data_IF_598714392041
#
_entry.id   IF_598714392041
#
_cell.length_a   1.000
_cell.length_b   1.000
_cell.length_c   1.000
_cell.angle_alpha   90.00
_cell.angle_beta   90.00
_cell.angle_gamma   90.00
#
_symmetry.space_group_name_H-M   'P 1'
#
loop_
_entity.id
_entity.type
_entity.pdbx_description
1 polymer ?
#
# COMPACT_ATOMS: atom_id res chain seq x y z
N UNK A 1 -1.35 9.00 9.51
CA UNK A 1 -2.18 8.12 9.34
C UNK A 1 -3.03 8.81 7.96
N UNK A 2 -3.48 8.74 6.80
CA UNK A 2 -4.06 9.71 5.82
C UNK A 2 -5.18 9.39 5.90
N UNK A 3 -5.80 10.59 5.80
CA UNK A 3 -7.53 10.87 6.00
C UNK A 3 -7.80 11.97 4.90
N UNK A 4 -8.51 12.31 3.98
CA UNK A 4 -8.62 12.93 3.28
C UNK A 4 -10.07 13.80 3.77
N UNK A 5 -11.07 13.53 5.23
CA UNK A 5 -12.02 13.97 5.94
C UNK A 5 -11.83 15.31 6.33
N UNK A 6 -10.67 15.79 6.49
CA UNK A 6 -10.75 17.05 6.84
C UNK A 6 -10.32 17.85 5.98
N UNK A 7 -10.53 17.44 4.93
CA UNK A 7 -10.41 18.52 3.96
C UNK A 7 -11.85 18.95 2.71
N UNK A 8 -12.93 18.40 3.64
CA UNK A 8 -14.13 18.02 2.67
C UNK A 8 -13.72 17.62 0.78
N UNK A 9 -12.91 16.82 0.69
CA UNK A 9 -12.50 17.19 -0.71
C UNK A 9 -13.37 15.43 -1.16
N UNK A 10 -14.33 16.09 -1.86
CA UNK A 10 -15.31 15.20 -2.92
C UNK A 10 -14.93 15.08 -4.43
N UNK A 11 -14.87 13.74 -5.29
CA UNK A 11 -15.07 13.94 -6.58
C UNK A 11 -16.41 13.51 -6.24
N UNK A 12 -17.54 13.91 -7.11
CA UNK A 12 -18.57 13.76 -8.00
C UNK A 12 -18.77 12.18 -8.51
N UNK A 13 -19.30 11.29 -8.23
CA UNK A 13 -19.99 9.95 -9.31
C UNK A 13 -21.29 9.73 -9.50
N UNK A 14 -21.19 8.94 -10.35
CA UNK A 14 -22.18 8.02 -10.61
C UNK A 14 -22.21 6.99 -11.09
N UNK A 15 -22.75 5.66 -10.36
CA UNK A 15 -23.12 4.35 -11.10
C UNK A 15 -23.53 3.92 -12.26
N UNK A 16 -23.03 3.52 -13.28
CA UNK A 16 -24.19 2.91 -14.25
C UNK A 16 -23.84 1.76 -14.94
N UNK A 17 -24.53 1.19 -14.69
CA UNK A 17 -24.62 -0.49 -15.45
C UNK A 17 -24.71 -0.73 -17.11
N UNK A 18 -24.05 -1.60 -17.47
CA UNK A 18 -23.70 -1.93 -18.93
C UNK A 18 -23.30 -3.06 -19.15
N UNK A 19 -23.31 -3.54 -20.04
CA UNK A 19 -23.23 -4.91 -20.81
C UNK A 19 -21.57 -4.88 -20.99
N UNK A 20 -20.90 -3.86 -21.53
CA UNK A 20 -19.43 -4.12 -21.45
C UNK A 20 -18.83 -2.35 -21.21
N UNK A 21 -17.31 -3.48 -20.69
CA UNK A 21 -16.87 -1.85 -19.70
C UNK A 21 -16.30 -1.27 -21.17
N UNK A 22 -16.48 0.46 -21.20
CA UNK A 22 -15.67 1.42 -21.74
C UNK A 22 -14.24 1.30 -21.22
N UNK A 23 -13.13 1.56 -23.03
CA UNK A 23 -11.59 1.54 -22.27
C UNK A 23 -10.73 2.60 -21.60
N UNK A 24 -11.80 3.63 -21.42
CA UNK A 24 -11.56 4.91 -20.49
C UNK A 24 -12.76 5.34 -19.50
N UNK A 25 -12.32 6.17 -19.10
CA UNK A 25 -13.23 6.93 -17.58
C UNK A 25 -13.95 7.87 -18.32
N UNK A 26 -15.23 8.08 -17.95
CA UNK A 26 -15.76 9.60 -18.83
C UNK A 26 -16.44 10.62 -17.86
N UNK A 27 -16.78 11.46 -18.32
CA UNK A 27 -17.84 12.36 -17.23
C UNK A 27 -18.83 13.15 -18.20
N UNK A 28 -19.47 12.96 -17.54
CA UNK A 28 -20.80 13.22 -18.11
C UNK A 28 -20.74 14.93 -18.29
N UNK A 29 -22.01 16.41 -18.39
CA UNK A 29 -22.29 17.15 -19.02
C UNK A 29 -21.83 17.82 -17.62
N UNK A 30 -22.10 17.61 -16.39
CA UNK A 30 -21.78 18.20 -15.34
C UNK A 30 -20.63 17.83 -14.34
N UNK A 31 -19.44 17.82 -15.46
CA UNK A 31 -18.13 16.97 -14.99
C UNK A 31 -18.35 15.76 -14.21
N UNK A 32 -19.57 15.15 -13.86
CA UNK A 32 -19.10 13.79 -12.58
C UNK A 32 -19.00 12.96 -13.72
N UNK A 33 -17.77 11.74 -13.05
CA UNK A 33 -17.39 10.68 -13.37
C UNK A 33 -18.17 9.50 -12.99
N UNK A 34 -18.74 8.92 -14.37
CA UNK A 34 -19.14 7.64 -14.65
C UNK A 34 -18.35 6.52 -14.29
N UNK A 35 -18.74 5.65 -13.64
CA UNK A 35 -18.65 4.80 -12.98
C UNK A 35 -19.26 3.58 -13.47
N UNK A 36 -18.90 2.58 -14.51
CA UNK A 36 -19.42 1.75 -15.44
C UNK A 36 -19.02 0.39 -14.37
N UNK A 37 -20.21 -0.58 -14.32
CA UNK A 37 -20.16 -1.73 -13.74
C UNK A 37 -20.92 -3.03 -14.72
N UNK A 38 -20.06 -3.74 -14.65
CA UNK A 38 -20.73 -5.14 -15.40
C UNK A 38 -21.10 -5.86 -14.51
N UNK A 39 -20.68 -6.63 -13.34
CA UNK A 39 -20.94 -7.25 -11.88
C UNK A 39 -21.46 -6.93 -11.17
N UNK A 40 -22.81 -7.77 -10.60
CA UNK A 40 -23.70 -7.44 -9.87
C UNK A 40 -23.03 -8.21 -8.48
N UNK A 41 -22.66 -7.45 -7.10
CA UNK A 41 -22.34 -7.98 -6.03
C UNK A 41 -22.97 -9.14 -5.62
N UNK A 42 -24.35 -9.75 -5.77
CA UNK A 42 -24.60 -11.11 -5.56
C UNK A 42 -24.29 -11.97 -6.74
N UNK A 43 -23.69 -11.33 -7.79
CA UNK A 43 -23.17 -12.50 -8.82
C UNK A 43 -21.88 -13.45 -8.24
N UNK A 44 -20.93 -12.11 -7.65
CA UNK A 44 -19.71 -12.98 -7.28
C UNK A 44 -19.94 -13.90 -6.88
N UNK A 45 -20.49 -14.62 -6.53
CA UNK A 45 -20.99 -16.02 -6.18
C UNK A 45 -22.37 -16.69 -6.75
N UNK A 46 -21.99 -16.83 -8.14
CA UNK A 46 -22.60 -17.75 -9.24
C UNK A 46 -23.13 -19.02 -9.07
N UNK A 47 -22.14 -19.43 -8.01
CA UNK A 47 -22.62 -21.30 -7.73
C UNK A 47 -23.72 -21.44 -6.74
N UNK A 48 -23.72 -22.12 -6.40
CA UNK A 48 -24.63 -22.55 -5.27
C UNK A 48 -23.76 -23.42 -4.03
N UNK A 49 -24.35 -23.46 -2.79
CA UNK A 49 -23.52 -23.79 -1.95
C UNK A 49 -22.79 -25.75 -2.29
N UNK A 50 -24.43 -26.23 -3.30
CA UNK A 50 -23.80 -27.62 -3.14
C UNK A 50 -22.93 -27.87 -4.11
N UNK A 51 -22.92 -27.52 -5.49
CA UNK A 51 -22.09 -27.04 -6.41
C UNK A 51 -20.48 -26.92 -5.87
N UNK A 52 -20.49 -25.67 -5.01
CA UNK A 52 -19.08 -25.20 -4.38
C UNK A 52 -18.70 -26.41 -3.51
N UNK A 53 -19.53 -27.45 -2.59
CA UNK A 53 -19.10 -28.26 -1.53
C UNK A 53 -18.73 -29.33 -2.41
N UNK A 54 -19.61 -30.14 -3.85
CA UNK A 54 -18.93 -31.33 -4.26
C UNK A 54 -17.95 -30.77 -4.98
N UNK A 55 -17.34 -29.46 -5.80
CA UNK A 55 -16.02 -29.31 -5.93
C UNK A 55 -15.21 -29.36 -4.98
N UNK A 56 -15.09 -29.00 -3.49
CA UNK A 56 -14.39 -29.12 -2.86
C UNK A 56 -14.00 -30.62 -2.37
N UNK A 57 -15.09 -31.55 -2.27
CA UNK A 57 -15.22 -32.47 -2.05
C UNK A 57 -14.70 -33.73 -3.09
N UNK A 58 -14.32 -33.54 -4.35
CA UNK A 58 -13.65 -33.81 -5.43
C UNK A 58 -12.28 -33.76 -5.15
N UNK A 59 -12.39 -32.22 -4.69
CA UNK A 59 -10.22 -32.26 -4.13
C UNK A 59 -10.02 -33.23 -3.43
N UNK A 60 -11.27 -33.00 -2.39
CA UNK A 60 -10.86 -33.97 -1.21
C UNK A 60 -10.14 -35.28 -1.68
N UNK A 61 -11.27 -36.39 -2.13
CA UNK A 61 -10.90 -37.04 -2.75
C UNK A 61 -9.63 -37.27 -3.17
N UNK A 62 -9.80 -36.29 -4.30
CA UNK A 62 -8.38 -36.33 -5.61
C UNK A 62 -7.02 -36.53 -4.89
N UNK A 63 -7.21 -35.49 -3.41
CA UNK A 63 -5.96 -35.33 -2.18
C UNK A 63 -5.46 -36.89 -1.77
N UNK A 64 -6.52 -37.10 -0.99
CA UNK A 64 -6.69 -38.77 -0.50
C UNK A 64 -6.08 -39.72 -1.20
N UNK A 65 -6.51 -39.68 -2.47
CA UNK A 65 -5.64 -40.87 -3.36
C UNK A 65 -4.57 -40.75 -3.68
N UNK A 66 -3.89 -39.48 -3.41
CA UNK A 66 -2.64 -39.17 -3.52
C UNK A 66 -1.68 -38.91 -2.20
N UNK A 67 -2.48 -39.28 -1.08
CA UNK A 67 -2.01 -39.39 0.19
C UNK A 67 -0.52 -39.76 0.74
N UNK A 68 -0.12 -40.78 0.07
CA UNK A 68 1.08 -41.06 0.36
C UNK A 68 2.51 -41.13 -1.12
N UNK A 69 1.90 -39.95 -1.80
CA UNK A 69 2.82 -39.44 -2.33
C UNK A 69 4.15 -38.71 -1.91
N UNK A 70 5.47 -38.71 -1.90
CA UNK A 70 6.23 -38.84 -1.13
C UNK A 70 7.56 -37.82 -1.69
N UNK A 71 7.62 -36.49 -1.19
CA UNK A 71 8.43 -35.40 -1.77
C UNK A 71 9.84 -35.50 -0.52
N UNK A 72 10.14 -33.97 -0.81
CA UNK A 72 11.77 -33.51 -0.40
C UNK A 72 10.94 -32.36 -0.09
N UNK A 73 10.37 -31.88 1.43
CA UNK A 73 9.82 -30.70 1.62
C UNK A 73 11.18 -29.26 1.78
N UNK A 74 11.18 -28.84 1.34
CA UNK A 74 12.43 -27.13 1.05
C UNK A 74 13.21 -26.97 2.33
N UNK A 75 12.16 -26.92 3.58
CA UNK A 75 12.08 -26.47 5.02
C UNK A 75 12.33 -26.71 5.93
N UNK A 76 12.58 -28.22 6.19
CA UNK A 76 13.24 -29.18 6.66
C UNK A 76 14.15 -29.97 5.88
N UNK A 77 13.99 -30.28 4.67
CA UNK A 77 15.01 -30.97 4.16
C UNK A 77 14.84 -32.42 4.18
N UNK A 78 13.75 -32.70 5.03
CA UNK A 78 13.25 -33.57 5.10
C UNK A 78 12.08 -34.78 4.28
N UNK A 79 12.31 -35.99 4.11
CA UNK A 79 11.17 -36.77 3.05
C UNK A 79 9.76 -36.45 3.97
N UNK A 80 8.52 -36.19 3.30
CA UNK A 80 7.12 -36.16 3.82
C UNK A 80 6.63 -36.67 2.52
N UNK A 81 5.20 -36.79 3.38
CA UNK A 81 3.94 -37.07 2.92
C UNK A 81 2.86 -36.67 2.65
N UNK A 82 2.44 -36.35 1.28
CA UNK A 82 1.03 -35.45 0.79
C UNK A 82 -0.09 -35.45 2.16
N UNK A 83 -0.24 -36.55 2.81
CA UNK A 83 -1.38 -36.44 3.97
C UNK A 83 -1.03 -35.42 5.06
N UNK A 84 0.61 -35.73 5.45
CA UNK A 84 1.01 -35.32 6.54
C UNK A 84 1.58 -33.72 6.02
N UNK A 85 1.56 -33.16 5.32
CA UNK A 85 1.77 -31.56 5.06
C UNK A 85 1.99 -31.40 3.29
N UNK A 86 1.57 -29.97 2.75
CA UNK A 86 1.66 -29.66 1.41
C UNK A 86 2.43 -28.31 1.65
N UNK A 87 4.17 -28.42 1.38
CA UNK A 87 4.88 -27.82 1.36
C UNK A 87 5.56 -27.40 -0.25
N UNK A 88 6.15 -26.35 -0.39
CA UNK A 88 7.17 -26.67 -1.62
C UNK A 88 8.73 -27.58 -1.93
N UNK A 89 8.85 -27.94 -2.42
CA UNK A 89 10.08 -29.12 -2.55
C UNK A 89 11.30 -28.88 -2.57
N UNK A 90 12.35 -28.91 -2.07
CA UNK A 90 13.82 -28.85 -2.50
C UNK A 90 14.06 -28.60 -3.79
N UNK A 91 14.23 -29.70 -4.59
CA UNK A 91 14.52 -29.26 -6.21
C UNK A 91 14.49 -28.01 -7.29
N UNK A 92 13.51 -27.19 -6.34
CA UNK A 92 13.12 -25.75 -7.57
C UNK A 92 14.49 -24.92 -6.62
N UNK A 93 15.06 -24.99 -7.78
CA UNK A 93 16.29 -23.92 -7.60
C UNK A 93 15.99 -22.19 -7.35
N UNK A 94 15.25 -22.04 -6.93
CA UNK A 94 14.62 -20.37 -6.74
C UNK A 94 12.91 -20.25 -5.91
N UNK A 95 13.17 -21.08 -5.26
CA UNK A 95 11.76 -20.73 -4.21
C UNK A 95 12.27 -19.42 -3.65
N UNK A 96 11.17 -18.24 -3.93
CA UNK A 96 10.99 -17.25 -3.45
C UNK A 96 10.38 -16.96 -2.29
N UNK A 97 10.86 -16.44 -0.90
CA UNK A 97 9.56 -15.99 -0.06
C UNK A 97 8.51 -15.34 -0.14
N UNK A 98 8.42 -15.27 -1.17
CA UNK A 98 7.79 -13.72 -1.06
C UNK A 98 6.25 -14.32 -2.12
N UNK A 99 5.86 -14.89 -2.87
CA UNK A 99 5.28 -15.66 -3.52
C UNK A 99 5.26 -17.13 -4.03
N UNK A 100 4.71 -18.05 -3.26
CA UNK A 100 4.51 -19.19 -3.49
C UNK A 100 3.76 -19.77 -4.94
N UNK A 101 5.01 -20.66 -6.29
CA UNK A 101 4.31 -20.73 -7.36
C UNK A 101 3.60 -22.31 -7.13
N UNK A 102 2.78 -22.51 -8.34
CA UNK A 102 2.14 -23.75 -8.17
C UNK A 102 2.90 -24.98 -8.23
N UNK A 103 4.05 -24.69 -9.56
CA UNK A 103 4.95 -25.83 -10.04
C UNK A 103 5.74 -25.96 -8.59
N UNK A 104 5.82 -25.05 -8.13
CA UNK A 104 6.79 -25.44 -7.06
C UNK A 104 6.50 -26.58 -5.68
N UNK A 105 5.40 -26.91 -6.07
CA UNK A 105 4.55 -27.97 -4.89
C UNK A 105 4.24 -29.44 -5.52
N UNK A 106 4.21 -30.54 -5.15
CA UNK A 106 4.09 -31.60 -5.33
C UNK A 106 2.87 -31.91 -6.16
N UNK A 107 3.16 -32.74 -7.18
CA UNK A 107 1.54 -32.87 -8.02
C UNK A 107 0.81 -31.77 -8.58
N UNK A 108 1.68 -30.80 -9.15
CA UNK A 108 1.38 -29.46 -9.72
C UNK A 108 0.70 -29.82 -11.11
N UNK A 109 1.01 -31.12 -11.80
CA UNK A 109 -0.01 -30.93 -13.29
C UNK A 109 -1.21 -31.53 -12.62
N UNK A 110 -1.02 -32.51 -11.72
CA UNK A 110 -2.59 -32.85 -11.06
C UNK A 110 -3.87 -31.74 -10.81
N UNK A 111 -3.07 -30.59 -9.79
CA UNK A 111 -3.63 -29.68 -9.33
C UNK A 111 -4.39 -28.86 -10.60
N UNK A 112 -3.57 -28.83 -11.84
CA UNK A 112 -3.79 -28.31 -12.84
C UNK A 112 -5.09 -28.35 -13.77
N UNK A 113 -5.01 -29.84 -14.03
CA UNK A 113 -5.86 -31.05 -14.65
C UNK A 113 -6.90 -30.88 -13.90
N UNK A 114 -6.85 -30.71 -12.17
CA UNK A 114 -8.43 -30.78 -11.46
C UNK A 114 -9.10 -29.26 -11.78
N UNK A 115 -8.46 -28.17 -11.96
CA UNK A 115 -8.73 -27.12 -12.46
C UNK A 115 -9.46 -26.82 -14.15
N UNK A 116 -9.12 -27.37 -15.10
CA UNK A 116 -9.14 -27.56 -16.04
C UNK A 116 -10.58 -28.33 -16.35
N UNK A 117 -10.59 -29.41 -15.89
CA UNK A 117 -11.79 -30.58 -16.18
C UNK A 117 -12.80 -30.56 -14.88
N UNK A 118 -12.40 -29.59 -13.51
CA UNK A 118 -13.81 -29.50 -12.82
C UNK A 118 -14.11 -28.40 -12.54
N UNK A 119 -13.07 -27.61 -11.99
CA UNK A 119 -13.28 -25.91 -11.76
C UNK A 119 -13.91 -25.15 -13.14
N UNK A 120 -13.15 -25.45 -13.92
CA UNK A 120 -13.22 -25.32 -15.44
C UNK A 120 -12.95 -23.55 -15.88
N UNK A 121 -13.29 -22.75 -14.87
CA UNK A 121 -13.39 -21.53 -14.91
C UNK A 121 -12.55 -20.40 -13.68
N UNK A 122 -12.55 -19.08 -14.18
CA UNK A 122 -11.81 -18.34 -13.11
C UNK A 122 -12.80 -18.05 -12.18
N UNK A 123 -13.83 -17.74 -12.54
CA UNK A 123 -14.67 -17.09 -11.53
C UNK A 123 -15.08 -18.07 -10.39
N UNK A 124 -15.65 -19.44 -10.97
CA UNK A 124 -15.51 -20.58 -9.84
C UNK A 124 -14.50 -20.82 -9.22
N UNK A 125 -12.91 -21.07 -9.22
CA UNK A 125 -12.01 -21.01 -9.20
C UNK A 125 -11.50 -19.42 -7.83
N UNK A 126 -12.67 -18.63 -8.12
CA UNK A 126 -11.92 -16.95 -7.15
C UNK A 126 -13.52 -17.26 -6.36
N UNK A 127 -14.46 -17.90 -6.62
CA UNK A 127 -15.21 -18.23 -5.36
C UNK A 127 -14.99 -19.02 -4.44
N UNK A 128 -14.51 -20.62 -4.88
CA UNK A 128 -13.41 -21.11 -3.67
C UNK A 128 -12.12 -20.67 -3.48
N UNK A 129 -11.49 -19.86 -3.99
CA UNK A 129 -10.65 -18.48 -3.34
C UNK A 129 -11.09 -18.01 -1.85
N UNK A 130 -12.16 -17.23 -1.98
CA UNK A 130 -12.98 -16.55 -1.43
C UNK A 130 -13.86 -17.24 -0.65
N UNK A 131 -14.05 -18.24 -0.61
CA UNK A 131 -15.07 -19.18 0.56
C UNK A 131 -13.31 -19.31 1.30
N UNK A 132 -12.10 -19.76 1.28
CA UNK A 132 -11.44 -20.11 2.57
C UNK A 132 -10.11 -18.46 3.17
N UNK A 133 -10.96 -17.84 2.72
CA UNK A 133 -10.83 -16.09 3.42
C UNK A 133 -10.92 -16.23 5.10
N UNK A 134 -10.26 -15.89 5.93
CA UNK A 134 -10.84 -16.00 7.28
C UNK A 134 -11.71 -15.16 7.51
N UNK A 135 -12.92 -15.13 7.12
CA UNK A 135 -14.02 -15.12 7.94
C UNK A 135 -14.78 -14.96 9.27
N UNK A 136 -13.79 -15.81 9.85
CA UNK A 136 -14.10 -16.22 11.35
C UNK A 136 -14.01 -15.22 12.40
N UNK A 137 -13.68 -13.98 11.53
CA UNK A 137 -13.36 -12.76 12.62
C UNK A 137 -14.42 -11.18 12.18
N UNK A 138 -15.40 -12.15 11.24
CA UNK A 138 -16.11 -10.66 11.05
C UNK A 138 -17.43 -10.02 11.53
N UNK A 139 -17.23 -10.94 13.10
CA UNK A 139 -18.40 -10.21 13.94
C UNK A 139 -19.94 -10.22 13.26
N UNK A 140 -19.57 -8.50 13.82
CA UNK A 140 -21.44 -8.36 13.53
C UNK A 140 -21.58 -8.21 11.61
N UNK A 141 -19.97 -8.09 11.00
CA UNK A 141 -20.03 -7.48 9.53
C UNK A 141 -20.59 -8.60 8.57
N UNK A 142 -20.43 -9.64 9.43
CA UNK A 142 -20.93 -11.10 8.69
C UNK A 142 -22.13 -10.96 8.12
N UNK A 143 -23.57 -10.47 8.59
CA UNK A 143 -24.70 -9.85 7.84
C UNK A 143 -24.75 -8.72 7.20
N UNK A 144 -23.65 -8.25 7.17
CA UNK A 144 -23.80 -7.50 5.72
C UNK A 144 -23.15 -7.96 5.03
N UNK A 145 -22.16 -8.57 4.51
CA UNK A 145 -21.40 -9.59 3.88
C UNK A 145 -22.73 -10.25 3.34
N UNK A 146 -23.23 -11.13 4.08
CA UNK A 146 -23.89 -12.22 3.49
C UNK A 146 -24.95 -11.57 2.28
N UNK A 147 -25.77 -10.08 3.22
CA UNK A 147 -26.28 -9.49 2.63
C UNK A 147 -26.42 -8.80 0.84
N UNK A 148 -24.99 -8.78 1.09
CA UNK A 148 -24.20 -8.61 -0.39
C UNK A 148 -24.23 -9.20 -1.28
N UNK A 149 -23.53 -10.16 -0.88
CA UNK A 149 -23.19 -11.56 -1.62
C UNK A 149 -24.18 -12.49 -1.96
N UNK A 150 -25.37 -12.13 -1.40
CA UNK A 150 -26.71 -13.31 -1.27
C UNK A 150 -26.37 -14.89 -0.81
N UNK A 151 -25.23 -14.92 -0.41
CA UNK A 151 -24.62 -16.29 0.39
C UNK A 151 -24.03 -15.91 1.54
N UNK A 152 -23.93 -17.16 2.53
CA UNK A 152 -22.99 -17.13 3.48
C UNK A 152 -21.82 -18.21 3.26
N UNK A 153 -20.37 -17.21 2.97
CA UNK A 153 -19.22 -18.32 2.77
C UNK A 153 -18.98 -18.57 4.34
N UNK A 154 -18.84 -18.50 5.38
CA UNK A 154 -18.56 -18.49 6.49
C UNK A 154 -19.06 -19.85 6.95
N UNK A 155 -20.31 -19.84 6.71
CA UNK A 155 -21.50 -20.80 6.69
C UNK A 155 -21.19 -22.55 6.16
N UNK A 156 -20.70 -21.59 4.36
CA UNK A 156 -20.01 -23.00 3.55
C UNK A 156 -18.59 -23.64 3.76
N UNK A 157 -17.54 -22.46 4.07
CA UNK A 157 -16.71 -22.87 4.89
C UNK A 157 -16.27 -23.72 5.63
N UNK A 158 -17.32 -23.45 6.98
CA UNK A 158 -17.57 -23.89 8.17
C UNK A 158 -18.16 -26.10 8.15
N UNK A 159 -18.64 -26.09 7.19
CA UNK A 159 -19.37 -27.15 6.47
C UNK A 159 -18.20 -27.95 6.02
N UNK A 160 -17.75 -27.47 4.79
CA UNK A 160 -16.54 -27.68 4.02
C UNK A 160 -15.25 -28.33 5.26
N UNK A 161 -14.74 -27.71 5.94
CA UNK A 161 -13.83 -28.08 6.98
C UNK A 161 -14.25 -28.72 8.38
N UNK A 162 -15.55 -29.25 8.12
CA UNK A 162 -15.91 -30.38 9.56
C UNK A 162 -15.73 -31.22 8.97
N UNK A 163 -16.03 -31.93 7.42
CA UNK A 163 -16.27 -33.12 6.94
C UNK A 163 -15.32 -33.46 5.80
N UNK A 164 -14.02 -32.31 5.64
CA UNK A 164 -12.75 -32.90 4.89
C UNK A 164 -11.74 -33.62 6.01
N UNK A 165 -10.74 -34.12 5.87
CA UNK A 165 -10.01 -34.51 6.71
C UNK A 165 -8.64 -33.75 6.12
N UNK A 166 -8.91 -33.35 4.89
CA UNK A 166 -7.32 -32.42 4.04
C UNK A 166 -7.92 -30.83 4.51
N UNK A 167 -8.98 -30.93 5.67
CA UNK A 167 -8.89 -29.30 5.72
C UNK A 167 -8.47 -29.27 7.80
N UNK A 168 -7.93 -28.15 8.23
CA UNK A 168 -8.05 -28.19 9.31
C UNK A 168 -8.11 -26.58 9.45
N UNK A 169 -8.96 -26.19 10.23
CA UNK A 169 -9.51 -25.29 11.05
C UNK A 169 -8.37 -24.47 11.95
N UNK A 170 -7.69 -25.65 12.79
CA UNK A 170 -7.05 -25.57 13.88
C UNK A 170 -5.19 -25.16 13.67
N UNK A 171 -4.84 -26.07 12.34
CA UNK A 171 -3.57 -25.90 11.84
C UNK A 171 -3.43 -25.49 10.41
N UNK A 172 -3.28 -24.29 9.86
CA UNK A 172 -3.66 -23.84 8.81
C UNK A 172 -2.62 -24.61 7.49
N UNK A 173 -1.01 -25.12 8.44
CA UNK A 173 -0.50 -25.56 7.36
C UNK A 173 -0.76 -27.07 7.06
N UNK A 174 -2.04 -27.39 7.66
CA UNK A 174 -2.56 -28.88 7.20
C UNK A 174 -3.68 -28.89 6.83
N UNK A 175 -4.19 -27.18 5.77
CA UNK A 175 -5.36 -27.78 5.39
C UNK A 175 -4.99 -27.45 3.27
N UNK A 176 -4.89 -28.67 3.49
CA UNK A 176 -4.18 -28.84 1.87
C UNK A 176 -5.01 -28.12 0.68
N UNK A 177 -6.40 -28.38 1.02
CA UNK A 177 -7.37 -28.43 -0.02
C UNK A 177 -6.97 -26.53 -0.05
N UNK A 178 -7.16 -25.97 1.03
CA UNK A 178 -7.10 -24.27 0.92
C UNK A 178 -5.68 -23.57 0.62
N UNK A 179 -4.43 -24.44 0.22
CA UNK A 179 -3.28 -24.45 -0.41
C UNK A 179 -3.49 -24.69 -1.65
N UNK A 180 -3.67 -25.54 -2.29
CA UNK A 180 -4.57 -26.15 -3.82
C UNK A 180 -4.81 -24.94 -4.23
N UNK A 181 -5.99 -24.53 -4.00
CA UNK A 181 -6.75 -23.69 -4.09
C UNK A 181 -5.91 -22.08 -4.10
N UNK A 182 -5.48 -21.71 -3.24
CA UNK A 182 -4.16 -20.51 -3.30
C UNK A 182 -3.37 -20.36 -4.23
N UNK A 183 -2.80 -21.83 -4.49
CA UNK A 183 -2.05 -21.86 -5.56
C UNK A 183 -2.61 -21.28 -6.52
N UNK A 184 -3.26 -22.35 -6.93
CA UNK A 184 -4.39 -22.16 -8.82
C UNK A 184 -4.82 -20.45 -8.53
N UNK A 185 -5.53 -20.18 -7.40
CA UNK A 185 -5.79 -18.86 -7.84
C UNK A 185 -4.57 -18.30 -8.28
N UNK A 186 -2.90 -17.90 -7.67
CA UNK A 186 -2.15 -17.36 -7.76
C UNK A 186 -1.32 -17.83 -9.41
N UNK A 187 -1.60 -18.94 -9.89
CA UNK A 187 -1.29 -19.17 -10.91
C UNK A 187 -2.26 -18.18 -11.91
N UNK A 188 -3.42 -18.33 -12.02
CA UNK A 188 -4.33 -17.67 -12.50
C UNK A 188 -4.71 -16.51 -12.61
N UNK A 189 -4.45 -15.76 -11.27
CA UNK A 189 -4.67 -14.20 -11.69
C UNK A 189 -4.57 -13.32 -12.24
N UNK A 190 -3.19 -12.95 -12.73
CA UNK A 190 -3.04 -12.07 -13.48
C UNK A 190 -3.46 -12.03 -15.18
N UNK A 191 -3.55 -13.21 -15.39
CA UNK A 191 -4.98 -13.09 -16.66
C UNK A 191 -5.96 -12.56 -16.58
N UNK A 192 -6.47 -12.85 -15.77
CA UNK A 192 -8.06 -12.86 -14.72
C UNK A 192 -7.87 -11.09 -13.99
N UNK A 193 -7.22 -10.09 -13.89
CA UNK A 193 -6.90 -9.12 -12.74
C UNK A 193 -8.03 -8.52 -13.22
N UNK A 194 -8.87 -8.02 -14.61
CA UNK A 194 -9.46 -7.54 -14.64
C UNK A 194 -11.17 -7.82 -13.63
N UNK A 195 -11.05 -9.25 -14.22
CA UNK A 195 -12.63 -9.51 -13.52
C UNK A 195 -12.09 -9.94 -11.51
N UNK A 196 -10.95 -9.42 -11.27
CA UNK A 196 -10.73 -8.92 -9.85
C UNK A 196 -11.27 -8.03 -9.47
N UNK A 197 -10.96 -7.46 -10.01
CA UNK A 197 -10.97 -5.64 -9.85
C UNK A 197 -12.35 -5.22 -10.22
N UNK A 198 -12.93 -5.88 -10.96
CA UNK A 198 -14.54 -5.73 -11.33
C UNK A 198 -15.25 -6.07 -9.90
N UNK A 199 -15.09 -7.46 -9.13
CA UNK A 199 -15.99 -8.09 -8.05
C UNK A 199 -15.42 -6.76 -6.79
N UNK A 200 -13.78 -6.87 -6.35
CA UNK A 200 -14.06 -5.72 -5.86
C UNK A 200 -14.47 -4.88 -5.51
N UNK A 201 -14.68 -4.01 -7.42
CA UNK A 201 -15.54 -2.87 -7.62
C UNK A 201 -16.90 -2.83 -7.64
N UNK A 202 -17.69 -3.55 -7.56
CA UNK A 202 -18.97 -4.32 -7.21
C UNK A 202 -19.16 -4.34 -5.88
N UNK A 203 -18.82 -5.21 -5.57
CA UNK A 203 -18.92 -5.53 -3.49
C UNK A 203 -18.30 -3.74 -3.10
N UNK A 204 -17.72 -2.94 -3.16
CA UNK A 204 -17.70 -1.79 -2.67
C UNK A 204 -18.53 -0.60 -2.90
N UNK A 205 -19.49 -0.65 -4.43
CA UNK A 205 -20.64 0.21 -4.78
C UNK A 205 -21.42 -0.23 -3.76
N UNK A 206 -21.64 -1.94 -3.89
CA UNK A 206 -22.66 -2.20 -2.63
C UNK A 206 -22.78 -1.99 -1.16
N UNK A 207 -20.97 -1.85 -0.56
CA UNK A 207 -21.02 -0.98 0.50
C UNK A 207 -21.62 0.39 0.74
N UNK A 208 -21.29 0.95 -0.36
CA UNK A 208 -21.30 2.42 -0.30
C UNK A 208 -23.20 2.84 -0.42
N UNK A 209 -24.11 1.83 -0.46
CA UNK A 209 -25.42 1.94 -0.92
C UNK A 209 -25.77 0.98 0.48
N UNK A 210 -24.93 0.88 1.91
CA UNK A 210 -25.38 0.57 3.30
C UNK A 210 -25.49 1.93 4.08
N UNK A 211 -26.56 1.59 4.93
CA UNK A 211 -26.14 2.82 5.87
C UNK A 211 -24.76 2.68 6.80
N UNK A 212 -24.10 3.66 7.13
CA UNK A 212 -22.94 3.61 7.82
C UNK A 212 -22.49 2.89 8.70
N UNK A 213 -23.49 3.44 10.02
CA UNK A 213 -23.82 1.84 11.10
C UNK A 213 -23.28 0.65 10.53
N UNK A 214 -23.83 0.05 9.16
CA UNK A 214 -23.46 -1.62 9.03
C UNK A 214 -22.31 -1.56 9.01
N UNK A 215 -21.22 -0.56 8.35
CA UNK A 215 -19.88 -0.71 8.32
C UNK A 215 -18.75 -0.33 9.68
N UNK A 216 -19.48 0.22 10.62
CA UNK A 216 -18.84 0.43 11.75
C UNK A 216 -18.86 -0.34 13.26
N UNK A 217 -18.25 -0.93 13.81
CA UNK A 217 -18.66 -1.42 15.26
C UNK A 217 -17.77 -0.61 16.52
N UNK A 218 -18.68 -0.22 17.50
CA UNK A 218 -17.74 0.76 18.59
C UNK A 218 -17.00 -0.18 19.70
N UNK A 219 -15.64 0.08 19.15
CA UNK A 219 -14.69 -0.79 20.57
C UNK A 219 -15.34 -0.79 21.97
N UNK A 220 -15.21 -1.97 22.59
CA UNK A 220 -15.32 -2.06 24.17
C UNK A 220 -14.24 -1.06 25.01
N UNK A 221 -13.39 -1.27 24.66
CA UNK A 221 -12.58 0.09 24.72
C UNK A 221 -11.90 1.00 23.76
N UNK A 222 -11.53 1.74 23.85
CA UNK A 222 -10.62 1.92 22.77
C UNK A 222 -9.44 2.03 22.78
N UNK A 223 -9.08 1.93 21.54
CA UNK A 223 -7.04 2.01 21.09
C UNK A 223 -6.98 3.39 20.83
N UNK A 224 -5.19 3.01 20.73
CA UNK A 224 -4.36 4.22 20.30
C UNK A 224 -3.32 3.65 19.48
N UNK A 225 -3.05 4.83 18.06
CA UNK A 225 -2.15 4.27 17.21
C UNK A 225 -1.44 5.31 17.11
N UNK A 226 -0.38 5.15 17.58
CA UNK A 226 0.47 6.82 18.30
C UNK A 226 -0.83 7.92 18.84
N UNK A 227 -0.63 9.11 18.82
CA UNK A 227 -1.72 10.07 19.50
C UNK A 227 -3.29 10.06 19.08
N UNK A 228 -3.13 9.04 17.68
CA UNK A 228 -4.71 8.72 17.48
C UNK A 228 -5.05 8.04 18.13
N UNK A 229 -6.58 8.28 18.51
CA UNK A 229 -7.45 7.61 19.53
C UNK A 229 -8.31 7.19 18.75
N UNK A 230 -9.15 5.62 18.65
CA UNK A 230 -9.30 4.76 17.75
C UNK A 230 -10.91 4.24 18.45
N UNK A 231 -11.73 4.44 18.60
CA UNK A 231 -12.98 4.10 19.11
C UNK A 231 -14.01 2.89 18.20
N UNK A 232 -13.86 2.76 17.10
CA UNK A 232 -14.48 1.89 16.08
C UNK A 232 -13.53 1.18 15.50
N UNK A 233 -13.70 -0.04 15.73
CA UNK A 233 -13.30 -0.95 13.99
C UNK A 233 -14.19 -0.61 12.87
N UNK A 234 -14.25 -1.04 11.92
CA UNK A 234 -14.76 -1.12 10.55
C UNK A 234 -14.57 -2.45 9.85
N UNK A 235 -15.83 -2.29 8.70
CA UNK A 235 -15.40 -3.52 7.86
C UNK A 235 -14.51 -3.77 7.30
N UNK A 236 -13.54 -2.64 7.09
CA UNK A 236 -12.47 -2.84 6.26
C UNK A 236 -11.11 -3.24 7.33
N UNK A 237 -11.18 -3.31 8.73
CA UNK A 237 -10.08 -3.59 9.00
C UNK A 237 -10.29 -5.35 9.64
N UNK A 238 -11.16 -5.95 8.37
CA UNK A 238 -10.85 -7.58 8.68
C UNK A 238 -10.51 -7.97 6.89
N UNK A 239 -9.72 -8.71 7.50
CA UNK A 239 -8.21 -8.94 6.72
C UNK A 239 -9.24 -10.48 5.48
N UNK A 240 -10.21 -9.49 4.76
CA UNK A 240 -11.22 -10.21 3.72
C UNK A 240 -10.40 -10.14 2.92
N UNK A 241 -9.36 -10.53 1.76
CA UNK A 241 -9.41 -10.79 0.38
C UNK A 241 -10.80 -10.91 -0.52
N UNK A 242 -11.69 -9.95 0.20
CA UNK A 242 -13.24 -9.53 -0.49
C UNK A 242 -13.43 -8.27 -0.80
N UNK A 243 -12.81 -7.46 0.21
CA UNK A 243 -12.35 -6.17 0.70
C UNK A 243 -11.49 -5.54 0.04
N UNK A 244 -11.77 -4.02 0.07
CA UNK A 244 -10.80 -2.99 -0.17
C UNK A 244 -9.37 -3.20 -0.79
N UNK A 245 -8.55 -4.35 0.12
CA UNK A 245 -7.04 -4.58 -0.49
C UNK A 245 -6.92 -4.66 -2.15
N UNK A 246 -8.62 -5.04 -2.71
CA UNK A 246 -8.47 -5.53 -4.55
C UNK A 246 -8.52 -4.52 -4.91
N UNK A 247 -8.88 -3.32 -4.44
CA UNK A 247 -9.15 -1.93 -5.66
C UNK A 247 -7.96 -1.65 -5.59
N UNK A 248 -6.79 -1.83 -4.47
CA UNK A 248 -5.62 -1.23 -5.30
C UNK A 248 -5.05 -1.71 -6.31
N UNK A 249 -5.36 -3.28 -6.42
CA UNK A 249 -4.68 -4.12 -7.64
C UNK A 249 -5.02 -2.94 -8.90
N UNK A 250 -5.24 -1.46 -8.72
CA UNK A 250 -5.85 -0.99 -10.34
C UNK A 250 -4.24 -1.71 -11.44
N UNK A 251 -4.70 -1.35 -12.18
CA UNK A 251 -3.63 -1.71 -13.53
C UNK A 251 -3.51 -0.56 -14.53
N UNK A 252 -4.33 0.54 -14.85
CA UNK A 252 -4.30 1.28 -15.96
C UNK A 252 -4.97 2.77 -14.95
N UNK A 253 -5.06 3.46 -15.72
CA UNK A 253 -5.44 5.07 -15.62
C UNK A 253 -7.36 4.51 -15.00
N UNK A 254 -8.20 3.70 -15.96
CA UNK A 254 -9.28 3.88 -15.48
C UNK A 254 -9.91 3.29 -14.18
N UNK A 255 -8.97 2.19 -13.79
CA UNK A 255 -9.10 1.42 -13.03
C UNK A 255 -8.61 2.04 -11.45
N UNK A 256 -7.60 2.51 -11.71
CA UNK A 256 -7.20 3.95 -10.71
C UNK A 256 -7.72 4.87 -10.36
N UNK A 257 -8.59 5.62 -11.62
CA UNK A 257 -9.16 6.88 -11.04
C UNK A 257 -10.83 6.08 -10.25
N UNK A 258 -11.11 5.08 -11.10
CA UNK A 258 -12.36 4.25 -10.43
C UNK A 258 -12.01 3.58 -8.82
N UNK A 259 -11.22 3.14 -8.67
CA UNK A 259 -10.45 3.14 -7.42
C UNK A 259 -10.84 3.93 -6.53
N UNK A 260 -9.70 5.43 -6.47
CA UNK A 260 -9.64 6.13 -6.05
C UNK A 260 -10.72 7.04 -5.66
N UNK A 261 -11.43 6.91 -6.79
CA UNK A 261 -13.19 7.66 -6.17
C UNK A 261 -13.83 7.04 -4.91
N UNK A 262 -14.06 5.80 -5.49
CA UNK A 262 -15.04 4.68 -4.63
C UNK A 262 -14.24 4.90 -3.09
N UNK A 263 -12.93 4.82 -2.72
CA UNK A 263 -11.96 4.96 -1.35
C UNK A 263 -12.67 6.04 -0.98
N UNK A 264 -12.09 7.03 -1.83
CA UNK A 264 -12.68 8.67 -1.23
C UNK A 264 -14.28 8.79 -1.03
N UNK A 265 -15.04 7.92 -1.52
CA UNK A 265 -16.15 7.89 -1.20
C UNK A 265 -16.40 6.72 0.33
N UNK A 266 -15.90 5.86 0.61
CA UNK A 266 -16.07 5.23 1.48
C UNK A 266 -14.97 6.08 2.68
N UNK A 267 -14.69 6.67 2.56
CA UNK A 267 -14.11 7.50 3.79
C UNK A 267 -14.73 8.48 4.28
N UNK A 268 -15.12 9.47 2.70
CA UNK A 268 -16.10 10.36 3.50
C UNK A 268 -17.55 9.52 4.27
N UNK A 269 -17.38 9.01 4.24
CA UNK A 269 -18.55 8.09 4.79
C UNK A 269 -18.78 7.62 6.04
N UNK A 270 -17.38 7.42 6.01
CA UNK A 270 -17.07 6.65 7.56
C UNK A 270 -16.05 7.78 8.55
N UNK A 271 -15.84 9.81 8.11
CA UNK A 271 -15.49 10.77 8.44
C UNK A 271 -15.98 11.01 9.74
N UNK A 272 -16.95 10.66 10.27
CA UNK A 272 -17.76 10.86 11.84
C UNK A 272 -17.28 9.92 12.49
N UNK A 273 -16.62 8.67 12.49
CA UNK A 273 -16.46 7.48 12.92
C UNK A 273 -14.10 7.56 13.61
N UNK A 274 -14.22 7.56 14.37
CA UNK A 274 -12.94 7.55 14.66
C UNK A 274 -12.54 6.19 14.82
N UNK A 275 -11.61 6.07 13.68
CA UNK A 275 -11.45 4.43 13.23
C UNK A 275 -10.02 4.52 12.44
N UNK A 276 -9.36 3.24 13.04
CA UNK A 276 -8.00 3.28 12.70
C UNK A 276 -7.76 2.62 10.58
N UNK A 277 -8.57 3.34 9.72
CA UNK A 277 -8.36 2.82 8.38
C UNK A 277 -7.24 3.90 7.83
N UNK A 278 -6.82 3.21 6.69
CA UNK A 278 -5.73 3.66 5.49
C UNK A 278 -6.37 3.76 4.19
N UNK A 279 -7.10 4.44 3.64
CA UNK A 279 -7.54 4.23 1.99
C UNK A 279 -6.37 3.93 1.39
N UNK A 280 -5.00 4.72 1.43
CA UNK A 280 -4.15 5.49 0.06
C UNK A 280 -2.84 5.24 0.81
N UNK A 281 -1.91 4.82 -0.18
CA UNK A 281 -0.72 4.78 -0.30
C UNK A 281 0.06 6.21 -0.68
N UNK A 282 1.12 6.78 -0.82
CA UNK A 282 1.75 7.61 -0.81
C UNK A 282 1.71 7.75 -2.57
N UNK A 283 1.71 6.55 -3.00
CA UNK A 283 1.77 6.35 -4.43
C UNK A 283 0.25 6.87 -5.35
N UNK A 284 -0.97 6.58 -4.52
CA UNK A 284 -1.88 6.94 -4.67
C UNK A 284 -1.71 8.18 -5.21
N UNK A 285 -2.15 8.77 -3.69
CA UNK A 285 -2.14 10.60 -3.67
C UNK A 285 -0.94 11.06 -4.77
N UNK A 286 0.16 10.51 -4.62
CA UNK A 286 1.12 11.22 -6.01
C UNK A 286 0.61 10.49 -7.70
N UNK A 287 -0.13 9.70 -7.68
CA UNK A 287 -0.77 9.93 -9.13
C UNK A 287 -2.57 10.35 -8.92
N UNK A 288 -2.85 10.79 -7.70
CA UNK A 288 -4.29 11.56 -7.76
C UNK A 288 -4.35 12.76 -8.39
N UNK A 289 -2.74 13.31 -7.69
CA UNK A 289 -2.11 14.64 -8.00
C UNK A 289 -1.80 14.78 -9.86
N UNK A 290 -0.57 14.00 -10.13
CA UNK A 290 -0.46 13.76 -11.02
C UNK A 290 -1.38 14.03 -12.44
N UNK A 291 -2.59 13.02 -11.98
CA UNK A 291 -3.83 13.11 -12.95
C UNK A 291 -4.78 14.44 -12.42
N UNK A 292 -4.19 15.60 -11.58
CA UNK A 292 -5.07 16.60 -11.33
C UNK A 292 -6.16 16.20 -10.80
N UNK A 293 -6.34 15.39 -9.96
CA UNK A 293 -7.95 14.48 -9.25
C UNK A 293 -7.99 15.19 -8.04
N UNK A 294 -6.55 15.24 -7.23
CA UNK A 294 -6.17 15.80 -5.74
C UNK A 294 -5.65 17.16 -5.73
N UNK A 295 -5.60 17.74 -5.14
CA UNK A 295 -4.70 19.26 -4.98
C UNK A 295 -3.68 18.94 -4.33
N UNK A 296 -2.43 19.53 -4.18
CA UNK A 296 -1.14 19.05 -3.65
C UNK A 296 -0.88 19.20 -2.48
N UNK A 297 -1.87 20.45 -1.54
CA UNK A 297 -1.92 20.56 -0.13
C UNK A 297 -1.85 19.26 0.22
N UNK A 298 -2.81 18.25 -0.34
CA UNK A 298 -2.95 16.94 0.41
C UNK A 298 -1.87 16.52 0.88
N UNK A 299 -1.03 16.14 0.16
CA UNK A 299 0.11 15.49 0.26
C UNK A 299 0.91 15.90 1.07
N UNK A 300 1.05 17.33 1.23
CA UNK A 300 2.14 18.17 2.27
C UNK A 300 1.08 17.96 3.51
N UNK A 301 0.16 18.15 3.74
CA UNK A 301 -0.45 17.97 5.21
C UNK A 301 -0.02 16.34 5.24
N UNK A 302 -0.33 15.96 4.55
CA UNK A 302 -0.41 14.14 4.97
C UNK A 302 0.80 13.68 5.77
N UNK A 303 2.06 14.44 4.69
CA UNK A 303 3.41 14.10 5.31
C UNK A 303 3.35 14.79 6.48
N UNK A 304 3.29 15.94 7.01
CA UNK A 304 3.13 17.10 7.73
C UNK A 304 1.74 16.71 9.02
N UNK A 305 1.80 15.33 9.11
CA UNK A 305 0.79 14.83 10.25
C UNK A 305 0.56 15.53 11.25
N UNK A 306 -0.31 15.10 11.89
CA UNK A 306 -0.24 15.62 13.22
C UNK A 306 0.47 14.92 14.58
N UNK A 307 1.41 14.06 14.20
CA UNK A 307 2.30 13.89 15.28
C UNK A 307 3.40 13.42 14.64
N UNK A 308 4.93 13.51 15.74
CA UNK A 308 5.86 13.40 15.33
C UNK A 308 6.31 12.10 14.74
N UNK A 309 5.75 10.73 15.43
CA UNK A 309 6.26 9.57 15.08
C UNK A 309 5.53 9.16 13.38
N UNK A 310 4.15 9.61 12.98
CA UNK A 310 3.60 9.61 11.47
C UNK A 310 4.06 10.44 10.61
N UNK A 311 5.13 11.49 10.93
CA UNK A 311 5.62 12.22 10.10
C UNK A 311 7.12 11.70 9.83
N UNK A 312 7.70 10.76 10.83
CA UNK A 312 8.80 10.01 10.60
C UNK A 312 8.49 8.70 9.96
N UNK A 313 7.42 8.15 9.84
CA UNK A 313 7.11 7.32 9.26
C UNK A 313 6.77 7.45 7.84
N UNK A 314 5.91 8.31 7.64
CA UNK A 314 6.06 9.20 6.20
C UNK A 314 7.32 8.94 5.18
N UNK A 315 8.45 10.11 6.32
CA UNK A 315 9.33 10.31 5.34
C UNK A 315 10.56 9.31 5.09
N UNK A 316 10.05 7.93 6.08
CA UNK A 316 10.67 6.66 5.70
C UNK A 316 10.45 5.77 4.94
N UNK A 317 9.11 6.07 4.47
CA UNK A 317 8.94 5.42 3.39
C UNK A 317 8.95 5.75 2.20
N UNK A 318 9.00 7.59 2.08
CA UNK A 318 9.26 8.16 1.08
C UNK A 318 10.57 7.90 0.51
N UNK A 319 11.68 8.24 1.78
CA UNK A 319 12.85 7.61 1.61
C UNK A 319 13.44 6.46 0.94
N UNK A 320 12.86 5.39 1.54
CA UNK A 320 12.29 3.66 1.04
C UNK A 320 12.36 4.04 -0.56
N UNK A 321 10.93 4.56 -0.63
CA UNK A 321 10.87 4.73 -2.36
C UNK A 321 11.34 5.23 -2.97
N UNK A 322 12.16 5.99 -3.14
CA UNK A 322 13.29 7.10 -3.89
C UNK A 322 14.39 6.09 -3.86
N UNK A 323 14.83 5.51 -2.92
CA UNK A 323 16.49 5.21 -2.88
C UNK A 323 16.48 3.81 -3.96
N UNK A 324 15.31 3.47 -3.85
CA UNK A 324 15.03 1.70 -5.04
C UNK A 324 15.88 0.73 -3.99
N UNK A 325 15.84 0.84 -2.92
CA UNK A 325 16.83 -0.25 -2.21
C UNK A 325 15.39 -1.11 -1.94
N UNK A 326 15.71 -2.73 -2.22
CA UNK A 326 14.69 -3.81 -1.02
C UNK A 326 15.14 -3.56 0.16
N UNK A 327 14.08 -3.53 1.43
CA UNK A 327 14.83 -3.93 2.76
C UNK A 327 13.65 -4.77 3.86
N UNK A 328 14.43 -6.04 4.23
CA UNK A 328 13.36 -6.99 4.50
C UNK A 328 12.09 -6.77 5.42
N UNK A 329 12.46 -5.18 6.15
CA UNK A 329 11.59 -4.64 6.80
C UNK A 329 10.24 -3.80 6.45
N UNK A 330 10.36 -3.78 4.94
CA UNK A 330 9.19 -2.70 4.19
C UNK A 330 8.44 -3.41 2.91
N UNK A 331 8.03 -4.86 2.78
CA UNK A 331 7.71 -5.84 2.16
C UNK A 331 6.03 -4.88 1.25
N UNK A 332 5.77 -4.25 2.31
CA UNK A 332 4.26 -3.82 1.74
C UNK A 332 4.82 -2.80 0.41
N UNK A 333 5.97 -1.76 1.12
CA UNK A 333 6.11 -0.69 0.37
C UNK A 333 7.03 -0.75 -0.87
N UNK A 334 7.29 -1.88 -0.72
CA UNK A 334 8.42 -2.72 -2.03
C UNK A 334 7.57 -3.00 -2.85
N UNK A 335 6.33 -3.46 -2.81
CA UNK A 335 4.95 -3.93 -3.89
C UNK A 335 4.65 -2.66 -4.37
N UNK A 336 4.27 -1.60 -3.51
CA UNK A 336 4.03 -0.12 -4.16
C UNK A 336 4.79 0.30 -5.26
N UNK A 337 6.28 -0.45 -5.70
CA UNK A 337 7.25 0.06 -6.61
C UNK A 337 6.38 -0.89 -8.09
N UNK A 338 5.67 -2.22 -8.32
CA UNK A 338 4.98 -2.60 -8.88
C UNK A 338 3.55 -2.20 -9.29
N UNK A 339 3.02 -1.00 -8.47
CA UNK A 339 1.69 -0.23 -8.62
C UNK A 339 2.00 0.63 -9.97
N UNK A 340 0.96 0.68 -10.66
CA UNK A 340 0.75 1.37 -12.08
C UNK A 340 1.13 3.07 -11.73
N UNK A 341 1.98 3.42 -12.40
CA UNK A 341 2.20 4.74 -12.76
C UNK A 341 3.53 5.26 -11.40
N UNK A 342 4.11 4.05 -11.35
CA UNK A 342 4.70 4.28 -10.27
C UNK A 342 5.83 5.58 -10.23
N UNK A 343 7.10 5.50 -11.84
CA UNK A 343 7.82 6.31 -11.97
C UNK A 343 7.41 7.92 -12.16
N UNK A 344 6.57 7.94 -12.33
CA UNK A 344 5.08 9.36 -12.50
C UNK A 344 4.81 9.91 -10.85
N UNK A 345 4.58 8.95 -10.12
CA UNK A 345 4.03 9.23 -8.67
C UNK A 345 5.35 9.46 -7.67
N UNK A 346 6.56 8.81 -8.47
CA UNK A 346 7.89 9.21 -7.69
C UNK A 346 8.29 10.77 -7.83
N UNK A 347 8.05 11.27 -9.38
CA UNK A 347 8.33 12.60 -9.48
C UNK A 347 7.34 13.86 -8.65
N UNK A 348 6.37 13.17 -8.56
CA UNK A 348 5.07 13.91 -7.65
C UNK A 348 5.54 14.22 -6.07
N UNK A 349 5.96 12.79 -6.08
CA UNK A 349 6.52 12.87 -4.53
C UNK A 349 7.74 13.50 -4.27
N UNK A 350 8.44 13.52 -5.08
CA UNK A 350 10.05 14.00 -4.78
C UNK A 350 9.83 15.75 -5.09
N UNK A 351 9.07 16.05 -5.81
CA UNK A 351 8.64 17.49 -5.79
C UNK A 351 8.03 18.40 -4.75
N UNK A 352 6.88 17.46 -4.47
CA UNK A 352 6.09 17.81 -2.99
C UNK A 352 6.50 17.73 -1.96
N UNK A 353 6.76 16.06 -1.49
CA UNK A 353 7.34 15.92 -0.13
C UNK A 353 9.26 16.84 0.22
N UNK A 354 9.46 17.47 -0.91
CA UNK A 354 10.73 18.37 -0.53
C UNK A 354 10.23 19.25 -0.06
N UNK A 355 8.98 19.85 -0.81
CA UNK A 355 8.10 21.44 -0.04
C UNK A 355 7.59 21.13 1.30
N UNK A 356 7.53 19.97 1.71
CA UNK A 356 7.18 19.77 3.24
C UNK A 356 8.27 19.89 3.96
N UNK A 357 9.57 18.83 3.47
CA UNK A 357 10.57 18.95 4.66
C UNK A 357 11.52 20.37 4.51
N UNK A 358 11.38 20.78 3.40
CA UNK A 358 11.77 22.48 3.73
C UNK A 358 11.06 23.28 4.63
N UNK A 359 9.46 22.78 4.56
CA UNK A 359 9.21 23.90 5.85
C UNK A 359 9.48 23.71 7.24
N UNK A 360 9.85 22.13 7.07
CA UNK A 360 10.87 21.38 8.80
C UNK A 360 11.85 21.92 8.81
N UNK A 361 12.86 22.21 7.69
CA UNK A 361 13.67 22.33 8.22
C UNK A 361 13.97 24.34 8.05
N UNK A 362 13.14 24.78 7.37
CA UNK A 362 12.96 26.22 8.04
C UNK A 362 13.01 26.51 9.16
N UNK A 363 12.12 25.98 9.71
CA UNK A 363 11.30 26.01 11.28
C UNK A 363 11.89 25.45 12.36
N UNK A 364 13.22 24.89 11.86
CA UNK A 364 14.40 24.40 12.87
C UNK A 364 15.52 25.43 12.70
N UNK A 365 15.65 25.96 11.59
CA UNK A 365 16.59 27.03 10.81
C UNK A 365 16.59 28.79 11.76
N UNK A 366 15.02 28.47 12.20
CA UNK A 366 14.65 29.85 12.85
C UNK A 366 14.74 29.59 14.52
N UNK A 367 14.84 28.73 14.89
CA UNK A 367 15.03 28.39 16.35
C UNK A 367 16.92 28.55 16.66
N UNK A 368 16.69 30.10 17.25
CA UNK A 368 18.10 30.42 17.66
C UNK A 368 18.69 29.42 19.15
N UNK A 369 18.36 28.68 19.44
CA UNK A 369 18.44 27.86 21.06
C UNK A 369 18.32 26.81 21.18
N UNK A 370 16.34 26.71 21.20
CA UNK A 370 15.64 25.53 21.67
C UNK A 370 15.41 24.09 20.10
N UNK A 371 15.52 23.13 21.02
CA UNK A 371 14.75 21.77 20.31
C UNK A 371 13.44 22.15 19.96
N UNK A 372 13.14 22.43 18.84
CA UNK A 372 12.02 22.79 18.01
C UNK A 372 11.29 21.19 18.43
N UNK A 373 9.84 20.89 18.08
CA UNK A 373 9.33 19.91 18.11
C UNK A 373 9.48 19.44 16.88
N UNK A 374 10.12 19.59 16.24
CA UNK A 374 10.61 18.92 14.85
C UNK A 374 12.38 18.34 15.05
N UNK A 375 12.82 18.64 16.29
CA UNK A 375 14.23 18.17 15.77
C UNK A 375 14.73 16.90 15.76
N UNK A 376 13.60 15.94 16.26
CA UNK A 376 13.86 14.32 15.80
C UNK A 376 13.92 14.39 14.68
N UNK A 377 12.74 15.13 13.94
CA UNK A 377 12.34 14.62 12.68
C UNK A 377 13.81 14.64 11.53
N UNK A 378 15.01 16.05 11.84
CA UNK A 378 16.00 16.56 10.74
C UNK A 378 16.95 15.11 11.05
N UNK A 379 17.05 14.08 11.36
CA UNK A 379 18.24 13.26 11.47
C UNK A 379 17.54 12.22 10.53
N UNK A 380 16.77 12.37 10.00
CA UNK A 380 15.57 11.56 9.10
C UNK A 380 15.27 12.21 7.80
N UNK A 381 15.96 13.29 7.84
CA UNK A 381 15.61 14.13 6.69
C UNK A 381 17.18 13.52 5.60
N UNK A 382 16.97 12.71 4.33
CA UNK A 382 18.25 12.61 3.69
C UNK A 382 18.74 13.48 2.80
N UNK A 383 18.08 14.51 2.64
CA UNK A 383 18.65 15.39 1.36
C UNK A 383 17.46 16.55 1.79
N UNK A 384 18.15 18.02 1.51
CA UNK A 384 17.66 19.12 1.01
C UNK A 384 18.49 20.31 -0.06
N UNK A 385 17.89 20.75 -0.66
CA UNK A 385 18.55 21.69 -2.33
C UNK A 385 18.32 22.55 -2.04
N UNK A 386 19.43 23.45 -2.44
CA UNK A 386 19.50 24.88 -3.03
C UNK A 386 20.56 25.71 -2.50
N UNK A 387 21.27 26.80 -3.11
CA UNK A 387 22.42 27.71 -2.28
C UNK A 387 21.50 28.58 -0.97
N UNK A 388 20.47 28.30 -1.26
CA UNK A 388 19.56 29.66 -0.09
C UNK A 388 19.58 28.90 1.69
N UNK A 389 19.39 27.41 0.91
CA UNK A 389 19.70 26.49 2.20
C UNK A 389 21.40 26.57 2.76
N UNK A 390 21.90 26.20 1.66
CA UNK A 390 23.59 26.56 2.10
C UNK A 390 24.04 27.88 3.08
N UNK A 391 23.38 28.94 2.38
CA UNK A 391 24.12 30.17 2.85
C UNK A 391 22.97 30.32 4.31
N UNK A 392 21.81 29.95 4.59
CA UNK A 392 21.17 29.81 6.01
C UNK A 392 22.05 29.02 6.91
N UNK A 393 22.31 27.89 6.50
CA UNK A 393 22.99 26.57 7.68
C UNK A 393 24.15 27.50 7.85
N UNK A 394 25.23 27.88 6.90
CA UNK A 394 26.22 28.32 7.28
C UNK A 394 26.19 29.90 7.70
N UNK A 395 25.49 31.00 7.80
CA UNK A 395 24.96 32.00 8.37
C UNK A 395 24.81 31.51 10.58
N UNK A 396 23.67 30.72 10.30
CA UNK A 396 23.82 29.86 11.68
C UNK A 396 24.73 28.89 12.29
N UNK A 397 25.58 28.64 11.97
CA UNK A 397 26.45 28.25 12.05
C UNK A 397 27.75 29.14 12.56
N UNK A 398 27.99 30.19 12.19
CA UNK A 398 28.80 31.46 12.28
C UNK A 398 28.65 32.10 13.90
N UNK A 399 27.30 31.79 13.77
CA UNK A 399 26.47 32.16 15.62
C UNK A 399 27.24 32.05 16.70
N UNK A 400 28.36 33.01 17.02
CA UNK A 400 29.31 32.51 18.33
C UNK A 400 28.36 32.08 19.34
N UNK A 401 27.17 32.53 19.88
CA UNK A 401 26.82 31.49 20.94
C UNK A 401 25.42 30.55 20.66
N UNK A 402 25.84 29.99 20.03
CA UNK A 402 25.17 28.88 19.52
C UNK A 402 24.95 27.71 20.45
N UNK A 403 24.26 26.44 20.70
CA UNK A 403 23.98 25.42 21.65
C UNK A 403 25.09 24.20 20.94
N UNK A 404 25.52 23.51 21.59
CA UNK A 404 26.01 21.96 20.90
C UNK A 404 25.73 21.57 20.15
N UNK A 405 24.57 21.28 20.94
CA UNK A 405 23.82 20.30 20.12
C UNK A 405 22.67 20.59 18.90
N UNK A 406 22.87 22.01 18.86
CA UNK A 406 22.25 22.98 17.04
C UNK A 406 23.32 22.69 16.47
N UNK A 407 24.58 22.89 16.46
CA UNK A 407 25.61 23.14 16.09
C UNK A 407 25.92 21.57 15.45
N UNK A 408 25.62 20.43 16.26
CA UNK A 408 25.77 19.12 15.69
C UNK A 408 24.45 18.64 14.58
N UNK A 409 23.21 19.63 14.41
CA UNK A 409 22.13 19.70 14.09
C UNK A 409 22.11 20.36 12.59
N UNK A 410 23.17 21.51 12.50
CA UNK A 410 23.45 22.29 11.64
C UNK A 410 24.40 21.82 10.50
N UNK A 411 25.24 20.86 10.63
CA UNK A 411 26.40 20.13 10.30
C UNK A 411 25.71 19.25 9.71
N UNK A 412 24.71 18.18 10.36
CA UNK A 412 24.05 17.30 9.47
C UNK A 412 23.03 18.14 8.68
N UNK A 413 22.45 19.24 8.48
CA UNK A 413 22.15 19.54 7.34
C UNK A 413 22.85 20.10 6.34
N UNK A 414 23.83 20.85 6.62
CA UNK A 414 25.73 21.11 5.86
C UNK A 414 25.69 19.69 4.97
N UNK A 415 25.53 18.85 5.49
CA UNK A 415 26.18 17.55 5.19
C UNK A 415 25.03 17.32 4.04
N UNK A 416 23.98 17.11 4.02
CA UNK A 416 22.82 16.70 3.19
C UNK A 416 22.40 17.69 2.19
N UNK A 417 23.27 18.72 2.40
CA UNK A 417 22.53 19.94 1.48
C UNK A 417 22.94 19.84 0.20
N UNK A 418 22.12 19.66 -0.91
CA UNK A 418 23.06 19.64 -2.11
C UNK A 418 22.73 20.81 -2.86
N UNK A 419 22.93 21.10 -4.09
CA UNK A 419 22.07 22.11 -5.12
C UNK A 419 22.00 21.79 -5.76
N UNK A 420 20.16 22.35 -6.14
CA UNK A 420 19.18 22.23 -6.51
C UNK A 420 19.42 22.53 -8.35
N UNK A 421 18.69 21.64 -9.11
CA UNK A 421 18.46 21.46 -10.43
C UNK A 421 19.13 23.34 -11.18
N UNK A 422 18.51 24.04 -10.77
CA UNK A 422 18.48 25.55 -10.56
C UNK A 422 19.95 26.38 -10.60
N UNK A 423 20.80 25.75 -9.52
CA UNK A 423 21.90 26.13 -8.87
C UNK A 423 23.16 25.88 -10.20
N UNK A 424 23.72 27.07 -10.08
CA UNK A 424 24.98 27.04 -11.26
C UNK A 424 26.11 28.29 -10.68
N UNK A 425 26.88 28.46 -11.49
CA UNK A 425 27.83 29.30 -11.01
C UNK A 425 27.55 30.83 -10.39
N UNK A 426 26.64 31.48 -11.72
CA UNK A 426 25.96 32.42 -11.83
C UNK A 426 25.84 33.03 -10.68
N UNK A 427 24.38 31.75 -10.52
CA UNK A 427 23.34 31.71 -9.27
C UNK A 427 24.31 31.86 -7.98
N UNK A 428 25.44 30.65 -7.86
CA UNK A 428 26.20 30.92 -6.90
C UNK A 428 27.05 32.18 -6.88
N UNK A 429 27.71 32.63 -7.43
CA UNK A 429 28.43 34.00 -7.31
C UNK A 429 27.49 34.82 -6.88
N UNK A 430 26.44 34.98 -7.65
CA UNK A 430 25.33 36.32 -7.24
C UNK A 430 24.64 36.40 -5.96
N UNK A 431 24.65 35.04 -5.64
CA UNK A 431 24.08 35.23 -3.71
C UNK A 431 25.48 34.87 -2.86
N UNK A 432 26.26 34.35 -2.91
CA UNK A 432 27.72 34.12 -1.81
C UNK A 432 28.26 35.59 -1.89
N UNK A 433 28.38 36.71 -2.70
CA UNK A 433 28.99 37.79 -2.96
C UNK A 433 27.95 38.87 -2.11
N UNK A 434 26.72 38.52 -2.03
CA UNK A 434 25.74 39.30 -1.13
C UNK A 434 26.17 39.41 0.40
N UNK A 435 27.00 38.04 1.03
CA UNK A 435 27.12 37.57 2.44
C UNK A 435 28.03 38.16 2.53
N UNK A 436 28.16 37.64 4.13
CA UNK A 436 29.47 37.88 4.85
C UNK A 436 30.86 36.14 4.88
N UNK A 437 29.87 35.28 4.39
CA UNK A 437 30.58 34.31 3.90
C UNK A 437 32.16 34.23 3.54
N UNK A 438 32.98 33.84 3.89
CA UNK A 438 34.54 33.69 3.92
C UNK A 438 34.90 32.77 3.33
N UNK A 439 36.55 33.15 2.23
CA UNK A 439 36.25 31.90 1.50
C UNK A 439 37.13 30.88 1.85
N UNK A 440 37.45 30.91 3.14
CA UNK A 440 37.91 29.89 3.92
C UNK A 440 36.94 29.02 4.46
N UNK A 441 35.59 29.56 4.53
CA UNK A 441 34.62 28.92 5.11
C UNK A 441 34.11 28.09 4.01
N UNK A 442 34.29 28.98 2.63
CA UNK A 442 33.30 27.81 1.37
C UNK A 442 34.40 26.27 1.12
N UNK A 443 36.26 26.65 1.45
CA UNK A 443 36.76 26.11 1.41
C UNK A 443 36.75 24.81 2.44
N UNK A 444 36.15 24.66 3.36
CA UNK A 444 35.88 24.18 4.59
C UNK A 444 34.34 23.09 4.30
N UNK A 445 33.53 24.27 3.56
CA UNK A 445 32.08 23.40 3.46
C UNK A 445 32.39 22.31 1.46
N UNK A 446 33.57 23.08 0.39
CA UNK A 446 34.11 21.85 0.06
C UNK A 446 34.57 20.33 0.29
N UNK A 447 35.22 20.58 1.37
CA UNK A 447 35.32 19.40 2.33
C UNK A 447 34.27 18.67 3.22
N UNK A 448 33.93 19.29 3.56
CA UNK A 448 32.57 18.88 4.71
C UNK A 448 30.96 17.72 3.84
N UNK A 449 30.77 18.64 2.80
CA UNK A 449 30.00 18.90 2.07
C UNK A 449 30.24 18.65 0.38
N UNK A 450 30.97 17.69 -0.22
CA UNK A 450 31.84 17.54 -0.95
C UNK A 450 30.96 17.62 -2.80
N UNK A 451 29.39 17.34 -2.13
CA UNK A 451 28.34 17.61 -3.30
C UNK A 451 28.38 19.19 -3.57
N UNK A 452 28.65 20.44 -3.33
CA UNK A 452 29.18 21.80 -3.50
C UNK A 452 30.63 22.14 -4.02
N UNK A 453 31.56 20.59 -4.10
CA UNK A 453 32.75 21.19 -4.50
C UNK A 453 33.14 21.63 -5.72
N UNK A 454 32.66 21.31 -6.53
CA UNK A 454 32.26 21.64 -8.23
C UNK A 454 32.06 23.41 -8.12
N UNK A 455 30.87 23.89 -7.49
CA UNK A 455 30.70 24.93 -7.72
C UNK A 455 31.78 25.88 -6.44
N UNK A 456 32.03 25.31 -6.08
CA UNK A 456 32.94 26.44 -4.51
C UNK A 456 34.26 26.40 -5.60
N UNK A 457 34.90 25.63 -5.93
CA UNK A 457 36.08 25.53 -7.00
C UNK A 457 35.63 26.18 -8.17
N UNK A 458 34.78 25.88 -9.13
CA UNK A 458 34.69 27.14 -9.85
C UNK A 458 34.33 28.42 -9.77
N UNK A 459 34.12 29.02 -8.47
CA UNK A 459 33.67 29.99 -7.63
C UNK A 459 35.26 30.46 -7.29
N UNK A 460 36.34 29.97 -7.10
CA UNK A 460 37.29 30.38 -5.90
C UNK A 460 38.54 30.38 -7.13
N UNK A 461 38.37 29.90 -8.64
CA UNK A 461 39.31 30.19 -9.63
C UNK A 461 39.02 31.23 -10.35
N UNK A 462 37.53 31.92 -10.92
CA UNK A 462 36.69 33.26 -11.23
C UNK A 462 37.00 34.04 -10.48
#
# INVERSE_FOLDING_TARGET
MLSFSDYKFELFYKIKEVNQLSKNITKDENNIFIIEKTIDAKNIFSKTNDELFELAKKLDILIIENANYEYINIYTNQKEVLKTGFFPMLNKKNHSSDIDKLEEYPLAELWKKFYENEIKDFSTLYQLHLLYQPYRKTGKFSDVINDILGIAPATIINNIAQLFETTSSKNPRANIIAKIIDLLYTEYEEKNKEYIFETAKAFTIALLDRKTEDLVEKLSKPSFHYDKKIEYTTLFSIPSKVTFNYLSNYYNEKTFIESFILKLAIENKLSNYKHGEVFYSLIEIANSIELGLAPKELLIKNILSTSIENILDNLKIFYHLISGKKHDFYNDVDKMRDTWNYDKAIKVLEKYVLEAINSIVDNELKSEDNKTKYSKLITYIEKIEGIDYLIKILQALDNKKIGRTKKETLNYLLKICYPSEKDNLKTFKDKIKNTDISKERLVEVSIYAPQWKRLIDDFLMS
#
